data_IF_784232209075
#
_entry.id   IF_784232209075
#
_cell.length_a   1.000
_cell.length_b   1.000
_cell.length_c   1.000
_cell.angle_alpha   90.00
_cell.angle_beta   90.00
_cell.angle_gamma   90.00
#
_symmetry.space_group_name_H-M   'P 1'
#
loop_
_entity.id
_entity.type
_entity.pdbx_description
1 polymer ?
#
# COMPACT_ATOMS: atom_id res chain seq x y z
N UNK A 1 -43.03 -11.81 1.01
CA UNK A 1 -44.59 -11.02 1.37
C UNK A 1 -45.21 -12.43 1.22
N UNK A 2 -45.53 -12.53 0.35
CA UNK A 2 -46.58 -14.04 -0.40
C UNK A 2 -46.95 -15.35 0.64
N UNK A 3 -45.37 -15.81 0.95
CA UNK A 3 -45.70 -17.14 1.34
C UNK A 3 -46.10 -17.03 2.66
N UNK A 4 -46.06 -15.93 3.72
CA UNK A 4 -46.89 -15.35 5.00
C UNK A 4 -48.06 -15.58 5.00
N UNK A 5 -48.70 -14.83 4.18
CA UNK A 5 -50.24 -14.35 3.98
C UNK A 5 -51.05 -15.65 3.43
N UNK A 6 -49.93 -16.26 2.45
CA UNK A 6 -50.72 -17.76 2.10
C UNK A 6 -51.20 -18.79 3.40
N UNK A 7 -49.44 -18.64 4.47
CA UNK A 7 -50.06 -19.34 5.32
C UNK A 7 -51.04 -19.11 6.70
N UNK A 8 -51.15 -17.76 6.65
CA UNK A 8 -52.15 -17.37 7.48
C UNK A 8 -53.50 -16.87 7.10
N UNK A 9 -53.73 -17.00 5.58
CA UNK A 9 -55.50 -17.33 5.08
C UNK A 9 -55.47 -18.88 5.52
N UNK A 10 -54.70 -19.77 5.87
CA UNK A 10 -54.69 -21.33 6.08
C UNK A 10 -55.21 -21.93 7.03
N UNK A 11 -55.36 -20.30 8.33
CA UNK A 11 -55.54 -20.84 9.70
C UNK A 11 -57.06 -20.54 10.00
N UNK A 12 -57.47 -21.58 10.90
CA UNK A 12 -58.96 -21.49 11.20
C UNK A 12 -59.00 -19.84 12.04
N UNK A 13 -60.32 -19.44 11.80
CA UNK A 13 -60.54 -18.06 12.21
C UNK A 13 -60.17 -18.01 13.59
N UNK A 14 -60.43 -18.79 14.28
CA UNK A 14 -59.66 -18.50 15.89
C UNK A 14 -58.22 -18.21 15.95
N UNK A 15 -57.53 -18.81 15.25
CA UNK A 15 -56.47 -18.79 15.29
C UNK A 15 -55.49 -17.32 14.32
N UNK A 16 -56.24 -17.11 13.41
CA UNK A 16 -56.24 -15.99 12.66
C UNK A 16 -56.45 -14.57 14.08
N UNK A 17 -57.56 -14.42 14.50
CA UNK A 17 -57.81 -13.92 15.48
C UNK A 17 -56.80 -13.63 16.41
N UNK A 18 -56.40 -15.02 17.03
CA UNK A 18 -55.30 -14.81 17.88
C UNK A 18 -54.28 -14.29 17.89
N UNK A 19 -53.52 -14.83 16.40
CA UNK A 19 -52.34 -14.28 15.97
C UNK A 19 -52.07 -12.71 15.63
N UNK A 20 -53.63 -12.31 15.19
CA UNK A 20 -53.58 -11.05 15.10
C UNK A 20 -53.24 -10.08 16.60
N UNK A 21 -54.19 -10.68 17.81
CA UNK A 21 -54.27 -10.26 19.16
C UNK A 21 -52.53 -10.07 19.81
N UNK A 22 -51.79 -11.13 19.49
CA UNK A 22 -50.65 -11.47 19.79
C UNK A 22 -49.46 -10.39 19.16
N UNK A 23 -50.35 -10.07 17.53
CA UNK A 23 -49.40 -9.19 16.44
C UNK A 23 -49.66 -7.57 17.06
N UNK A 24 -50.75 -7.17 17.61
CA UNK A 24 -51.35 -5.93 17.97
C UNK A 24 -51.00 -5.89 19.25
N UNK A 25 -50.52 -6.47 20.38
CA UNK A 25 -50.52 -6.12 21.93
C UNK A 25 -49.67 -6.65 22.51
N UNK A 26 -48.72 -7.87 21.75
CA UNK A 26 -47.37 -8.70 22.55
C UNK A 26 -46.20 -8.60 21.67
N UNK A 27 -46.35 -7.65 20.43
CA UNK A 27 -45.50 -7.56 19.20
C UNK A 27 -44.97 -6.17 19.61
N UNK A 28 -44.29 -5.75 19.54
CA UNK A 28 -43.47 -4.10 19.35
C UNK A 28 -42.12 -3.94 18.64
N UNK A 29 -42.89 -3.50 17.60
CA UNK A 29 -42.01 -2.79 16.46
C UNK A 29 -41.80 -1.65 17.03
N UNK A 30 -40.08 -1.35 16.74
CA UNK A 30 -39.19 -0.45 17.65
C UNK A 30 -38.60 0.18 16.48
N UNK A 31 -39.63 2.08 16.29
CA UNK A 31 -39.64 2.15 14.97
C UNK A 31 -37.85 3.36 15.29
N UNK A 32 -37.40 3.68 14.39
CA UNK A 32 -36.06 4.63 14.57
C UNK A 32 -35.92 5.40 13.49
N UNK A 33 -36.44 6.51 13.68
CA UNK A 33 -36.29 7.53 12.20
C UNK A 33 -35.74 8.66 12.54
N UNK A 34 -34.46 8.71 11.67
CA UNK A 34 -33.31 9.70 11.79
C UNK A 34 -33.24 11.06 10.88
N UNK A 35 -33.01 12.04 10.91
CA UNK A 35 -33.40 13.24 9.85
C UNK A 35 -32.05 12.71 8.60
N UNK A 36 -31.41 11.94 8.90
CA UNK A 36 -30.39 11.95 7.69
C UNK A 36 -30.01 10.28 7.39
N UNK A 37 -29.38 9.74 6.67
CA UNK A 37 -28.90 8.99 6.35
C UNK A 37 -27.85 8.34 7.10
N UNK A 38 -26.64 9.27 7.41
CA UNK A 38 -25.57 9.30 8.24
C UNK A 38 -25.71 8.87 9.71
N UNK A 39 -27.20 9.23 10.04
CA UNK A 39 -27.33 9.05 11.76
C UNK A 39 -28.20 7.71 11.97
N UNK A 40 -28.61 7.70 10.90
CA UNK A 40 -29.57 6.14 10.46
C UNK A 40 -28.09 5.05 10.45
N UNK A 41 -26.80 5.60 9.83
CA UNK A 41 -25.70 4.43 10.28
C UNK A 41 -25.17 4.49 11.21
N UNK A 42 -25.09 5.65 12.31
CA UNK A 42 -24.83 5.54 13.54
C UNK A 42 -25.18 4.48 14.43
N UNK A 43 -26.28 4.87 14.36
CA UNK A 43 -27.58 4.37 15.05
C UNK A 43 -27.32 2.91 14.94
N UNK A 44 -27.52 2.42 13.50
CA UNK A 44 -27.61 1.46 13.08
C UNK A 44 -26.61 0.44 13.72
N UNK A 45 -25.12 0.74 13.71
CA UNK A 45 -24.12 0.49 13.40
C UNK A 45 -23.73 -0.09 15.23
N UNK A 46 -24.02 1.14 16.05
CA UNK A 46 -24.11 1.02 17.52
C UNK A 46 -25.27 0.03 18.07
N UNK A 47 -26.33 -0.19 17.65
CA UNK A 47 -27.24 -1.25 17.81
C UNK A 47 -27.02 -2.80 17.22
N UNK A 48 -25.66 -3.00 16.31
CA UNK A 48 -25.80 -4.35 16.12
C UNK A 48 -24.38 -4.81 16.23
N UNK A 49 -23.73 -4.38 17.46
CA UNK A 49 -22.35 -4.31 18.24
C UNK A 49 -22.62 -5.96 18.91
N UNK A 50 -23.54 -7.48 18.23
CA UNK A 50 -23.94 -8.62 18.08
C UNK A 50 -23.72 -9.52 17.42
N UNK A 51 -23.80 -9.27 15.68
CA UNK A 51 -23.19 -10.16 15.19
C UNK A 51 -22.78 -10.16 13.61
N UNK A 52 -22.16 -8.73 13.09
CA UNK A 52 -21.64 -8.17 11.73
C UNK A 52 -22.01 -7.01 11.38
N UNK A 53 -21.24 -5.92 11.42
CA UNK A 53 -21.49 -5.14 10.69
C UNK A 53 -22.39 -4.73 9.73
N UNK A 54 -22.85 -3.74 9.46
CA UNK A 54 -23.66 -3.46 8.20
C UNK A 54 -22.42 -2.30 7.74
N UNK A 55 -21.70 -3.14 6.59
CA UNK A 55 -20.86 -2.41 5.19
C UNK A 55 -21.32 -1.36 4.36
N UNK A 56 -20.99 -0.38 4.16
CA UNK A 56 -21.82 0.70 3.47
C UNK A 56 -21.47 -0.09 1.85
N UNK A 57 -21.03 -1.02 1.56
CA UNK A 57 -20.95 -2.08 0.41
C UNK A 57 -22.85 -2.96 0.10
N UNK A 58 -23.26 -3.24 1.68
CA UNK A 58 -24.30 -3.61 2.15
C UNK A 58 -25.31 -2.35 1.49
N UNK A 59 -25.25 -1.20 1.87
CA UNK A 59 -26.59 -0.33 1.61
C UNK A 59 -26.44 0.23 -0.19
N UNK A 60 -25.17 0.07 -0.06
CA UNK A 60 -24.72 0.05 -2.12
C UNK A 60 -25.74 -0.58 -3.11
N UNK A 61 -24.98 -2.33 -2.81
CA UNK A 61 -25.84 -2.99 -3.20
C UNK A 61 -27.40 -3.03 -3.12
N UNK A 62 -27.81 -3.34 -1.56
CA UNK A 62 -29.49 -2.97 -1.97
C UNK A 62 -30.08 -1.80 -2.68
N UNK A 63 -29.48 -0.41 -2.76
CA UNK A 63 -29.70 0.70 -3.65
C UNK A 63 -29.61 0.25 -4.95
N UNK A 64 -28.81 -0.07 -5.08
CA UNK A 64 -28.57 -0.69 -7.05
C UNK A 64 -29.26 -1.67 -7.34
N UNK A 65 -29.59 -2.86 -6.62
CA UNK A 65 -30.52 -3.59 -7.00
C UNK A 65 -31.68 -3.56 -6.87
N UNK A 66 -32.42 -2.55 -6.18
CA UNK A 66 -33.55 -1.81 -5.89
C UNK A 66 -33.74 -1.02 -7.17
N UNK A 67 -33.11 0.22 -7.40
CA UNK A 67 -32.69 0.79 -9.02
C UNK A 67 -33.04 -0.03 -10.03
N UNK A 68 -32.11 -1.86 -10.31
CA UNK A 68 -32.57 -2.24 -11.16
C UNK A 68 -33.89 -3.04 -11.32
N UNK A 69 -34.40 -3.52 -10.24
CA UNK A 69 -35.94 -3.84 -9.95
C UNK A 69 -37.20 -2.98 -10.36
N UNK A 70 -36.81 -1.55 -10.20
CA UNK A 70 -37.84 -0.64 -10.70
C UNK A 70 -37.67 -0.17 -12.12
N UNK A 71 -36.47 -0.06 -12.72
CA UNK A 71 -36.41 -0.07 -13.55
C UNK A 71 -36.32 -0.96 -14.85
N UNK A 72 -35.47 -2.38 -14.40
CA UNK A 72 -35.50 -3.46 -15.48
C UNK A 72 -36.31 -4.79 -14.94
N UNK A 73 -36.85 -4.60 -13.99
CA UNK A 73 -37.32 -5.83 -13.51
C UNK A 73 -36.99 -6.44 -12.33
N UNK A 74 -37.99 -7.60 -11.55
CA UNK A 74 -37.03 -8.19 -10.65
C UNK A 74 -36.39 -9.54 -11.13
N UNK A 75 -36.62 -10.06 -12.42
CA UNK A 75 -35.90 -10.99 -12.83
C UNK A 75 -34.20 -10.32 -13.07
N UNK A 76 -34.34 -9.43 -13.88
CA UNK A 76 -33.07 -8.53 -13.70
C UNK A 76 -31.86 -8.43 -12.76
N UNK A 77 -33.29 -7.90 -11.61
CA UNK A 77 -32.67 -7.74 -10.54
C UNK A 77 -32.22 -9.11 -9.24
N UNK A 78 -32.64 -10.17 -9.55
CA UNK A 78 -32.39 -11.22 -9.26
C UNK A 78 -31.02 -11.70 -9.61
N UNK A 79 -31.24 -11.75 -11.24
CA UNK A 79 -29.19 -12.07 -11.69
C UNK A 79 -27.75 -10.90 -11.60
N UNK A 80 -28.13 -9.84 -11.45
CA UNK A 80 -27.38 -9.25 -10.67
C UNK A 80 -26.94 -9.21 -9.24
N UNK A 81 -28.07 -9.55 -8.60
CA UNK A 81 -27.51 -9.67 -7.07
C UNK A 81 -26.69 -11.26 -7.12
N UNK A 82 -27.13 -12.12 -7.70
CA UNK A 82 -26.25 -13.54 -7.79
C UNK A 82 -25.21 -13.12 -8.60
N UNK A 83 -24.67 -11.96 -10.05
CA UNK A 83 -23.63 -11.71 -10.50
C UNK A 83 -22.67 -10.72 -8.83
N UNK A 84 -23.70 -9.73 -8.48
CA UNK A 84 -22.66 -9.51 -7.19
C UNK A 84 -22.45 -10.47 -5.95
N UNK A 85 -23.19 -11.01 -5.58
CA UNK A 85 -22.20 -12.22 -4.50
C UNK A 85 -21.37 -12.87 -5.12
N UNK A 86 -21.32 -13.44 -6.67
CA UNK A 86 -20.21 -13.73 -6.88
C UNK A 86 -18.68 -13.82 -7.00
N UNK A 87 -18.84 -11.82 -7.45
CA UNK A 87 -17.95 -11.04 -7.27
C UNK A 87 -17.33 -10.76 -5.35
N UNK A 88 -18.55 -10.51 -5.34
CA UNK A 88 -18.05 -10.37 -2.97
C UNK A 88 -17.40 -12.09 -2.60
N UNK A 89 -18.00 -13.17 -3.20
CA UNK A 89 -17.68 -14.03 -2.94
C UNK A 89 -15.90 -14.76 -3.19
N UNK A 90 -15.70 -14.66 -4.25
CA UNK A 90 -14.37 -14.47 -5.51
C UNK A 90 -13.73 -13.35 -4.45
N UNK A 91 -13.72 -12.08 -4.49
CA UNK A 91 -12.29 -11.43 -3.59
C UNK A 91 -12.66 -11.61 -2.03
N UNK A 92 -13.57 -11.95 -1.04
CA UNK A 92 -13.83 -11.63 -0.45
C UNK A 92 -14.67 -10.67 0.00
N UNK A 93 -14.78 -10.64 1.47
CA UNK A 93 -16.02 -9.27 1.59
C UNK A 93 -15.17 -7.70 1.83
N UNK A 94 -14.23 -8.19 2.60
CA UNK A 94 -13.20 -6.93 3.24
C UNK A 94 -12.48 -6.54 1.67
N UNK A 95 -11.85 -7.03 1.03
CA UNK A 95 -11.13 -6.65 -0.60
C UNK A 95 -12.31 -6.21 -1.27
N UNK A 96 -13.70 -7.06 -1.13
CA UNK A 96 -14.82 -5.81 -2.10
C UNK A 96 -15.21 -5.09 -1.40
N UNK A 97 -15.00 -4.64 -0.16
CA UNK A 97 -15.52 -3.46 0.42
C UNK A 97 -14.29 -2.35 0.38
N UNK A 98 -13.02 -2.70 0.33
CA UNK A 98 -11.86 -1.87 -0.38
C UNK A 98 -12.31 -0.97 -1.80
N UNK A 99 -12.23 -2.43 -2.86
CA UNK A 99 -12.79 -1.53 -4.08
C UNK A 99 -13.74 -0.64 -4.20
N UNK A 100 -14.89 -0.81 -2.90
CA UNK A 100 -15.79 0.37 -3.63
C UNK A 100 -14.82 1.92 -3.20
N UNK A 101 -14.18 1.41 -2.05
CA UNK A 101 -13.24 2.84 -1.71
C UNK A 101 -12.07 3.51 -3.13
N UNK A 102 -11.49 2.38 -3.57
CA UNK A 102 -10.99 2.41 -4.96
C UNK A 102 -11.67 3.49 -5.65
N UNK A 103 -12.69 2.38 -6.28
CA UNK A 103 -13.59 3.16 -7.27
C UNK A 103 -13.97 4.80 -7.10
N UNK A 104 -14.32 4.99 -5.75
CA UNK A 104 -14.71 5.69 -5.09
C UNK A 104 -13.55 7.26 -5.16
N UNK A 105 -12.39 6.86 -5.57
CA UNK A 105 -11.38 7.00 -5.55
C UNK A 105 -10.60 7.92 -6.85
N UNK A 106 -10.95 6.34 -7.95
CA UNK A 106 -10.80 6.77 -9.28
C UNK A 106 -11.91 8.27 -10.21
N UNK A 107 -12.62 8.29 -9.38
CA UNK A 107 -14.26 9.09 -9.79
C UNK A 107 -13.59 9.75 -9.15
N UNK A 108 -13.86 10.40 -7.29
CA UNK A 108 -13.78 11.67 -6.96
C UNK A 108 -12.24 12.83 -6.74
N UNK A 109 -11.16 11.62 -7.09
CA UNK A 109 -9.96 12.19 -7.34
C UNK A 109 -9.40 13.08 -6.31
N UNK A 110 -10.38 13.28 -5.30
CA UNK A 110 -9.76 14.11 -4.37
C UNK A 110 -10.16 13.13 -2.42
N UNK A 111 -9.42 13.57 -1.19
CA UNK A 111 -9.77 13.54 -0.26
C UNK A 111 -11.06 12.55 0.29
N UNK A 112 -11.45 12.05 1.07
CA UNK A 112 -13.13 11.43 1.02
C UNK A 112 -13.27 12.48 2.38
N UNK A 113 -14.35 13.20 2.35
CA UNK A 113 -14.92 14.14 3.36
C UNK A 113 -16.28 13.06 4.22
N UNK A 114 -17.09 12.44 3.34
CA UNK A 114 -18.43 11.94 4.02
C UNK A 114 -18.01 9.86 4.10
N UNK A 115 -19.03 9.60 4.56
CA UNK A 115 -19.20 8.37 4.35
C UNK A 115 -19.21 7.52 2.78
N UNK A 116 -18.82 6.76 2.71
CA UNK A 116 -18.39 6.13 1.14
C UNK A 116 -19.70 5.64 0.38
N UNK A 117 -20.81 5.58 0.93
CA UNK A 117 -21.87 4.96 0.20
C UNK A 117 -22.67 6.56 -0.19
N UNK A 118 -22.68 8.10 0.31
CA UNK A 118 -22.91 9.17 -0.04
C UNK A 118 -21.53 10.00 -1.48
N UNK A 119 -20.58 9.70 -1.20
CA UNK A 119 -19.41 10.16 -2.14
C UNK A 119 -19.54 9.16 -3.48
N UNK A 120 -19.82 7.91 -2.96
CA UNK A 120 -20.26 6.80 -3.52
C UNK A 120 -21.16 7.19 -4.91
N UNK A 121 -22.04 7.69 -4.60
CA UNK A 121 -23.24 7.90 -5.26
C UNK A 121 -23.14 9.43 -5.54
N UNK A 122 -22.36 10.45 -5.39
CA UNK A 122 -22.79 11.73 -5.83
C UNK A 122 -21.27 11.77 -7.23
N UNK A 123 -19.69 10.63 -6.78
CA UNK A 123 -19.18 11.06 -7.51
C UNK A 123 -18.99 9.89 -9.16
N UNK A 124 -19.31 8.75 -8.56
CA UNK A 124 -19.32 7.75 -9.55
C UNK A 124 -20.65 8.00 -10.69
N UNK A 125 -20.53 8.22 -11.59
CA UNK A 125 -21.20 8.52 -12.39
C UNK A 125 -22.42 7.76 -12.97
N UNK A 126 -22.26 6.34 -13.16
CA UNK A 126 -22.70 5.17 -13.48
C UNK A 126 -23.76 5.12 -12.66
N UNK A 127 -23.84 5.71 -11.16
CA UNK A 127 -24.46 5.06 -9.96
C UNK A 127 -25.82 4.91 -10.35
N UNK A 128 -26.46 6.45 -11.29
CA UNK A 128 -27.43 6.28 -11.53
C UNK A 128 -28.25 5.37 -13.04
N UNK A 129 -27.05 4.72 -13.70
CA UNK A 129 -27.19 4.07 -14.36
C UNK A 129 -26.88 2.10 -13.94
N UNK A 130 -27.77 1.84 -12.92
CA UNK A 130 -27.19 0.58 -12.09
C UNK A 130 -26.67 -0.35 -12.77
N UNK A 131 -27.34 -0.66 -14.12
CA UNK A 131 -26.24 -2.18 -14.94
C UNK A 131 -25.32 -1.72 -15.58
N UNK A 132 -24.76 -0.29 -16.25
CA UNK A 132 -23.49 -0.11 -16.22
C UNK A 132 -22.66 0.47 -15.51
N UNK A 133 -23.09 0.32 -13.78
CA UNK A 133 -22.26 0.24 -12.82
C UNK A 133 -21.72 -1.09 -12.62
N UNK A 134 -22.73 -2.24 -12.33
CA UNK A 134 -22.15 -3.56 -12.26
C UNK A 134 -21.37 -3.85 -13.42
N UNK A 135 -21.55 -3.35 -14.98
CA UNK A 135 -21.12 -4.51 -16.13
C UNK A 135 -19.78 -3.31 -16.34
N UNK A 136 -19.79 -2.02 -16.59
CA UNK A 136 -18.57 -1.78 -16.96
C UNK A 136 -17.31 -0.86 -15.99
N UNK A 137 -18.02 -0.95 -14.84
CA UNK A 137 -17.66 -0.13 -13.21
C UNK A 137 -16.96 -1.40 -12.49
N UNK A 138 -17.96 -2.01 -11.55
CA UNK A 138 -17.40 -2.80 -10.62
C UNK A 138 -17.07 -3.94 -10.98
N UNK A 139 -17.46 -5.02 -12.07
CA UNK A 139 -16.86 -5.86 -12.59
C UNK A 139 -15.86 -5.64 -13.21
N UNK A 140 -15.29 -5.06 -14.27
CA UNK A 140 -13.83 -5.01 -14.73
C UNK A 140 -12.98 -4.45 -13.61
N UNK A 141 -13.03 -3.44 -12.80
CA UNK A 141 -12.37 -3.28 -11.38
C UNK A 141 -12.20 -4.18 -10.53
N UNK A 142 -13.42 -5.08 -10.03
CA UNK A 142 -12.73 -6.08 -9.07
C UNK A 142 -12.36 -7.85 -10.20
N UNK A 143 -12.39 -7.81 -11.34
CA UNK A 143 -11.49 -8.33 -11.92
C UNK A 143 -9.54 -8.07 -11.62
N UNK A 144 -9.46 -6.88 -11.86
CA UNK A 144 -8.44 -6.19 -11.67
C UNK A 144 -7.79 -6.09 -10.27
N UNK A 145 -8.59 -5.69 -9.39
CA UNK A 145 -8.07 -5.67 -8.07
C UNK A 145 -7.90 -7.15 -7.59
N UNK A 146 -8.25 -8.25 -8.01
CA UNK A 146 -7.95 -9.34 -7.65
C UNK A 146 -6.55 -10.23 -7.66
N UNK A 147 -6.08 -9.82 -8.72
CA UNK A 147 -4.24 -9.58 -8.58
C UNK A 147 -3.74 -8.67 -8.94
N UNK A 148 -4.10 -7.56 -8.51
CA UNK A 148 -3.24 -6.51 -8.12
C UNK A 148 -2.90 -6.23 -6.29
N UNK A 149 -3.70 -7.10 -5.87
CA UNK A 149 -4.07 -7.65 -4.48
C UNK A 149 -2.76 -8.73 -4.02
N UNK A 150 -3.13 -9.65 -5.59
CA UNK A 150 -2.55 -10.98 -5.19
C UNK A 150 -0.85 -11.43 -5.53
N UNK A 151 -0.72 -10.09 -6.15
CA UNK A 151 0.46 -10.31 -7.12
C UNK A 151 0.57 -11.48 -8.12
N UNK A 152 -0.84 -11.66 -8.88
CA UNK A 152 -0.52 -12.88 -9.39
C UNK A 152 -1.44 -12.90 -11.20
N UNK A 153 -0.74 -11.95 -11.44
CA UNK A 153 -1.29 -11.55 -12.73
C UNK A 153 -0.36 -12.95 -13.37
N UNK A 154 -1.05 -13.11 -14.62
CA UNK A 154 -0.86 -14.27 -15.70
C UNK A 154 -0.82 -13.42 -17.34
N UNK A 155 0.15 -13.55 -18.18
CA UNK A 155 0.66 -13.49 -19.03
C UNK A 155 2.04 -14.06 -19.67
N UNK A 156 1.90 -13.90 -20.83
CA UNK A 156 3.05 -14.77 -21.49
C UNK A 156 4.13 -14.43 -21.41
N UNK A 157 4.12 -13.33 -20.89
CA UNK A 157 5.89 -12.13 -20.89
C UNK A 157 5.57 -11.16 -19.73
N UNK A 158 6.48 -10.52 -19.05
CA UNK A 158 6.57 -9.75 -18.23
C UNK A 158 5.64 -10.31 -16.88
N UNK A 159 5.23 -11.26 -16.67
CA UNK A 159 4.51 -11.63 -15.61
C UNK A 159 5.05 -11.71 -14.30
N UNK A 160 5.92 -12.05 -14.49
CA UNK A 160 7.27 -12.48 -13.25
C UNK A 160 7.65 -10.46 -12.63
N UNK A 161 7.95 -10.05 -14.22
CA UNK A 161 8.85 -8.64 -13.38
C UNK A 161 7.09 -8.13 -12.97
N UNK A 162 5.69 -7.46 -13.45
CA UNK A 162 4.87 -7.38 -12.87
C UNK A 162 4.10 -7.68 -11.54
N UNK A 163 4.35 -9.20 -11.21
CA UNK A 163 3.69 -9.64 -10.08
C UNK A 163 4.82 -9.16 -8.72
N UNK A 164 6.70 -9.35 -9.53
CA UNK A 164 7.25 -7.91 -8.64
C UNK A 164 6.98 -7.72 -7.82
N UNK A 165 6.92 -5.95 -8.87
CA UNK A 165 6.27 -4.57 -8.58
C UNK A 165 5.40 -4.56 -7.73
N UNK A 166 3.86 -5.43 -7.99
CA UNK A 166 2.53 -5.33 -7.31
C UNK A 166 2.91 -6.16 -5.97
N UNK A 167 3.70 -6.95 -5.45
CA UNK A 167 4.18 -7.51 -4.69
C UNK A 167 4.72 -6.28 -3.19
N UNK A 168 5.62 -5.61 -3.68
CA UNK A 168 6.89 -4.40 -3.02
C UNK A 168 5.92 -3.45 -3.45
N UNK A 169 4.90 -3.39 -4.11
CA UNK A 169 3.31 -2.19 -3.66
C UNK A 169 2.00 -2.69 -2.71
N UNK A 170 2.20 -4.03 -2.73
CA UNK A 170 1.32 -4.42 -1.49
C UNK A 170 2.16 -4.52 -0.01
N UNK A 171 3.54 -4.09 0.45
CA UNK A 171 4.10 -4.26 1.36
C UNK A 171 4.18 -2.45 1.74
N UNK A 172 3.62 -1.47 1.17
CA UNK A 172 3.60 -0.09 1.65
C UNK A 172 2.11 -0.36 2.53
N UNK A 173 2.46 0.77 3.68
CA UNK A 173 1.45 0.68 4.29
C UNK A 173 -0.14 1.49 4.00
N UNK A 174 0.20 2.29 2.64
CA UNK A 174 -1.17 2.84 1.74
C UNK A 174 -1.11 2.02 0.81
N UNK A 175 -2.87 2.21 0.49
CA UNK A 175 -3.33 1.92 -0.84
C UNK A 175 -3.46 3.06 -1.60
N UNK A 176 -3.10 4.33 -1.83
CA UNK A 176 -3.32 5.32 -2.39
C UNK A 176 -3.18 5.15 -3.79
N UNK A 177 -1.64 4.33 -3.81
CA UNK A 177 -1.70 3.59 -4.97
C UNK A 177 -2.22 3.01 -6.45
N UNK A 178 -3.72 2.35 -5.66
CA UNK A 178 -4.30 1.57 -6.24
C UNK A 178 -4.86 1.90 -7.72
N UNK A 179 -5.38 3.41 -6.88
CA UNK A 179 -6.58 3.90 -8.29
C UNK A 179 -5.87 4.29 -9.49
N UNK A 180 -4.28 4.62 -9.48
CA UNK A 180 -4.40 5.05 -10.33
C UNK A 180 -4.25 3.67 -11.38
N UNK A 181 -3.10 2.32 -10.55
CA UNK A 181 -3.04 1.42 -10.81
C UNK A 181 -4.29 0.04 -11.54
N UNK A 182 -5.26 0.03 -10.98
CA UNK A 182 -6.23 -0.14 -11.07
C UNK A 182 -7.10 0.32 -12.77
N UNK A 183 -6.90 2.14 -13.05
CA UNK A 183 -7.27 2.46 -14.33
C UNK A 183 -6.26 2.25 -14.96
N UNK A 184 -4.86 1.93 -15.18
CA UNK A 184 -3.74 1.86 -16.04
C UNK A 184 -3.93 0.65 -16.29
N UNK A 185 -4.14 -0.41 -16.07
CA UNK A 185 -4.48 -1.85 -16.26
C UNK A 185 -5.37 -2.56 -16.75
N UNK A 186 -6.57 -1.71 -16.24
CA UNK A 186 -8.10 -1.82 -17.72
C UNK A 186 -7.74 -1.31 -18.78
N UNK A 187 -7.27 -0.40 -19.24
CA UNK A 187 -6.86 0.36 -20.54
C UNK A 187 -5.72 -0.54 -21.09
N UNK A 188 -4.66 -1.16 -20.30
CA UNK A 188 -3.24 -1.68 -21.13
C UNK A 188 -2.99 -3.15 -20.52
N UNK A 189 -4.11 -3.92 -20.02
CA UNK A 189 -4.51 -5.24 -19.79
C UNK A 189 -3.86 -6.35 -20.88
N UNK A 190 -3.86 -5.95 -21.95
CA UNK A 190 -3.59 -6.94 -23.11
C UNK A 190 -1.76 -6.24 -23.64
N UNK A 191 -1.57 -5.29 -23.25
CA UNK A 191 0.10 -4.57 -23.45
C UNK A 191 1.07 -5.12 -22.36
N UNK A 192 1.46 -6.19 -22.09
CA UNK A 192 2.52 -7.13 -20.49
C UNK A 192 3.38 -5.46 -20.35
N UNK A 193 4.07 -5.55 -22.03
CA UNK A 193 5.55 -4.51 -21.75
C UNK A 193 5.00 -3.22 -20.79
N UNK A 194 3.99 -2.15 -21.66
CA UNK A 194 3.76 -1.55 -20.77
C UNK A 194 2.87 -0.85 -19.48
N UNK A 195 2.44 -2.33 -19.16
CA UNK A 195 2.08 -2.65 -17.55
C UNK A 195 3.85 -2.95 -16.67
N UNK A 196 4.49 -3.75 -17.17
CA UNK A 196 5.73 -3.69 -16.62
C UNK A 196 6.05 -2.51 -16.12
N UNK A 197 6.74 -1.38 -17.41
CA UNK A 197 7.32 -0.26 -17.25
C UNK A 197 6.47 0.49 -16.10
N UNK A 198 4.72 0.78 -16.36
CA UNK A 198 4.37 1.40 -15.54
C UNK A 198 4.31 1.02 -14.30
N UNK A 199 4.15 -0.16 -13.68
CA UNK A 199 4.40 -0.75 -12.18
C UNK A 199 5.47 -0.71 -11.83
N UNK A 200 6.69 -0.51 -12.61
CA UNK A 200 8.14 -0.46 -12.20
C UNK A 200 8.24 0.89 -12.05
N UNK A 201 7.57 2.14 -12.35
CA UNK A 201 7.59 3.52 -12.34
C UNK A 201 6.73 3.80 -11.02
N UNK A 202 5.58 3.14 -11.07
CA UNK A 202 4.64 3.78 -9.84
C UNK A 202 5.54 3.33 -8.43
N UNK A 203 6.37 1.90 -8.54
CA UNK A 203 6.87 1.27 -7.18
C UNK A 203 7.87 2.74 -7.21
N UNK A 204 8.52 3.33 -7.87
CA UNK A 204 9.43 4.28 -7.54
C UNK A 204 8.76 5.00 -7.34
N UNK A 205 7.65 5.75 -7.46
CA UNK A 205 6.91 7.29 -7.33
C UNK A 205 6.44 6.28 -5.99
N UNK A 206 6.29 5.66 -4.93
CA UNK A 206 5.57 5.02 -3.89
C UNK A 206 6.47 5.16 -2.96
N UNK A 207 7.52 4.16 -3.17
CA UNK A 207 8.86 4.48 -2.46
C UNK A 207 9.56 5.69 -2.09
N UNK A 208 9.54 6.24 -3.21
CA UNK A 208 9.92 7.86 -2.95
C UNK A 208 8.43 8.87 -1.84
N UNK A 209 7.47 8.56 -2.36
CA UNK A 209 6.59 9.20 -1.42
C UNK A 209 6.47 8.35 0.06
N UNK A 210 7.04 6.77 0.16
CA UNK A 210 6.86 6.44 1.52
C UNK A 210 8.55 7.53 2.60
N UNK A 211 9.39 7.19 1.52
CA UNK A 211 11.01 7.21 2.13
C UNK A 211 11.60 8.68 2.46
N UNK A 212 10.55 9.75 1.96
CA UNK A 212 10.66 11.32 2.12
C UNK A 212 9.10 11.81 2.92
N UNK A 213 8.78 10.83 3.40
CA UNK A 213 7.67 10.92 4.80
C UNK A 213 6.49 11.77 4.13
N UNK A 214 6.14 11.85 2.62
CA UNK A 214 4.81 12.63 2.22
C UNK A 214 3.64 12.20 3.05
N UNK A 215 3.28 13.38 3.37
CA UNK A 215 1.40 13.34 4.51
C UNK A 215 0.36 12.90 3.39
N UNK A 216 -0.40 12.26 3.96
CA UNK A 216 -1.74 11.94 3.32
C UNK A 216 -2.62 12.47 2.73
N UNK A 217 -2.55 13.32 2.58
CA UNK A 217 -3.32 14.33 1.82
C UNK A 217 -2.62 14.74 0.31
N UNK A 218 -0.65 15.05 0.44
CA UNK A 218 -0.16 14.75 -0.63
C UNK A 218 -0.05 13.96 -1.16
N UNK A 219 0.01 12.96 -0.96
CA UNK A 219 -0.49 11.47 -1.73
C UNK A 219 -1.19 11.15 -2.40
N UNK A 220 -2.52 11.59 -1.92
CA UNK A 220 -3.95 11.46 -2.06
C UNK A 220 -4.18 11.97 -3.96
N UNK A 221 -3.31 13.90 -3.75
CA UNK A 221 -3.05 14.55 -4.31
C UNK A 221 -2.42 14.16 -5.64
N UNK A 222 -1.07 13.23 -5.27
CA UNK A 222 -0.05 12.86 -6.28
C UNK A 222 -1.13 11.79 -7.30
N UNK A 223 -1.88 10.54 -6.25
CA UNK A 223 -2.53 9.36 -7.17
C UNK A 223 -3.36 10.01 -7.98
N UNK A 224 -3.80 11.04 -7.65
CA UNK A 224 -5.34 11.44 -8.16
C UNK A 224 -4.56 12.38 -9.71
N UNK A 225 -3.91 12.77 -9.64
CA UNK A 225 -3.39 13.82 -10.44
C UNK A 225 -2.72 12.64 -11.85
N UNK A 226 -2.20 11.64 -10.71
CA UNK A 226 -1.58 10.51 -12.00
C UNK A 226 -2.68 9.84 -12.70
N UNK A 227 -3.92 9.75 -11.74
CA UNK A 227 -5.47 9.07 -12.49
C UNK A 227 -5.77 9.86 -13.58
N UNK A 228 -5.81 11.33 -13.26
CA UNK A 228 -6.09 12.15 -14.46
C UNK A 228 -5.97 12.20 -15.69
N UNK A 229 -4.36 12.09 -15.48
CA UNK A 229 -3.22 11.76 -16.62
C UNK A 229 -3.85 10.37 -17.44
N UNK A 230 -4.10 9.38 -17.37
CA UNK A 230 -4.13 8.51 -16.89
C UNK A 230 -5.72 7.82 -17.80
N UNK A 231 -6.63 8.46 -17.47
CA UNK A 231 -8.11 8.05 -17.91
C UNK A 231 -8.44 8.86 -19.23
N UNK A 232 -7.80 9.92 -20.15
CA UNK A 232 -8.23 10.35 -21.45
C UNK A 232 -7.85 9.59 -22.70
N UNK A 233 -9.09 9.38 -23.61
CA UNK A 233 -9.09 8.21 -24.18
C UNK A 233 -7.61 8.26 -25.28
N UNK A 234 -6.86 9.80 -25.14
CA UNK A 234 -6.18 10.00 -26.47
C UNK A 234 -5.15 9.68 -25.81
N UNK A 235 -4.99 9.25 -24.22
CA UNK A 235 -3.79 8.73 -23.66
C UNK A 235 -3.33 7.37 -24.23
N UNK A 236 -1.98 6.73 -24.65
CA UNK A 236 -1.89 5.57 -25.43
C UNK A 236 -1.10 4.88 -24.27
N UNK A 237 -0.67 5.16 -23.71
CA UNK A 237 -0.10 3.98 -22.02
C UNK A 237 1.15 4.91 -22.03
N UNK A 238 1.96 5.44 -22.95
CA UNK A 238 2.94 6.28 -23.05
C UNK A 238 3.60 6.49 -21.28
N UNK A 239 4.41 6.18 -20.82
CA UNK A 239 4.96 6.76 -19.70
C UNK A 239 5.29 8.04 -19.54
N UNK A 240 6.25 8.61 -20.35
CA UNK A 240 6.54 9.75 -21.20
C UNK A 240 5.81 10.95 -21.04
N UNK A 241 4.17 11.04 -21.26
CA UNK A 241 3.33 11.55 -21.16
C UNK A 241 2.65 11.82 -19.50
N UNK A 242 3.33 10.61 -18.62
CA UNK A 242 3.01 10.91 -17.80
C UNK A 242 3.58 11.72 -16.71
N UNK A 243 3.48 13.08 -16.27
CA UNK A 243 4.41 13.87 -15.85
C UNK A 243 4.15 13.67 -14.03
N UNK A 244 3.11 13.38 -13.64
CA UNK A 244 3.39 12.77 -12.06
C UNK A 244 3.84 11.29 -11.91
N UNK A 245 4.46 10.62 -12.71
CA UNK A 245 5.50 9.58 -12.16
C UNK A 245 6.76 9.60 -12.87
N UNK A 246 7.40 11.13 -13.17
CA UNK A 246 8.21 10.94 -13.51
C UNK A 246 8.72 11.86 -12.44
N UNK A 247 9.69 11.28 -11.54
CA UNK A 247 10.53 12.19 -10.00
C UNK A 247 11.50 13.48 -11.22
N UNK A 248 11.44 14.50 -10.80
CA UNK A 248 12.59 15.88 -10.63
C UNK A 248 13.25 15.50 -9.87
N UNK A 249 14.72 16.02 -10.46
CA UNK A 249 16.20 15.57 -10.02
C UNK A 249 16.35 16.50 -8.46
N UNK A 250 15.28 17.34 -8.60
CA UNK A 250 15.03 17.53 -6.75
C UNK A 250 14.82 16.77 -6.00
N UNK A 251 13.76 15.82 -6.59
CA UNK A 251 13.06 14.68 -5.78
C UNK A 251 13.90 13.56 -6.09
N UNK A 252 14.52 13.21 -7.18
CA UNK A 252 15.32 12.08 -7.09
C UNK A 252 17.12 12.61 -5.87
N UNK A 253 17.31 13.47 -6.03
CA UNK A 253 18.27 14.12 -4.69
C UNK A 253 17.70 13.61 -3.26
N UNK A 254 16.43 14.10 -3.12
CA UNK A 254 15.87 13.91 -1.48
C UNK A 254 15.47 12.30 -1.30
N UNK A 255 15.31 11.91 -2.63
CA UNK A 255 15.42 10.11 -2.35
C UNK A 255 16.16 9.62 -1.80
N UNK A 256 17.61 9.95 -2.69
CA UNK A 256 18.83 9.16 -2.61
C UNK A 256 19.48 10.05 -1.53
N UNK A 257 19.49 11.38 -0.49
CA UNK A 257 19.77 11.51 1.05
C UNK A 257 18.54 10.87 1.58
N UNK A 258 17.77 10.29 1.63
CA UNK A 258 16.79 9.87 2.65
C UNK A 258 17.30 8.34 2.59
N UNK A 259 17.87 7.62 1.21
CA UNK A 259 18.28 6.34 1.14
C UNK A 259 19.53 6.36 1.96
N UNK A 260 20.44 7.52 2.07
CA UNK A 260 21.61 7.46 2.46
C UNK A 260 21.93 7.70 3.93
N UNK A 261 20.64 8.51 4.76
CA UNK A 261 20.59 8.43 5.66
C UNK A 261 20.01 7.35 7.18
N UNK A 262 19.83 7.99 8.02
CA UNK A 262 18.88 7.26 9.18
C UNK A 262 18.14 6.44 8.91
N UNK A 263 18.34 5.57 8.16
CA UNK A 263 17.08 4.38 7.74
C UNK A 263 16.21 3.73 8.61
N UNK A 264 16.77 3.28 10.01
CA UNK A 264 16.51 2.55 10.98
C UNK A 264 15.35 3.54 11.96
N UNK A 265 15.39 4.44 12.26
CA UNK A 265 14.93 5.60 12.84
C UNK A 265 14.24 6.51 12.21
N UNK A 266 14.52 7.01 11.33
CA UNK A 266 13.90 8.24 10.73
C UNK A 266 12.89 7.49 10.05
N UNK A 267 12.90 6.47 8.86
CA UNK A 267 11.96 5.63 8.35
C UNK A 267 11.73 4.28 8.85
N UNK A 268 10.45 4.25 10.12
CA UNK A 268 10.31 3.42 11.20
C UNK A 268 9.18 2.62 9.78
N UNK A 269 8.48 3.19 9.16
CA UNK A 269 7.01 2.28 8.18
C UNK A 269 8.01 2.15 7.46
N UNK A 270 9.12 2.59 6.27
CA UNK A 270 9.63 2.22 5.13
C UNK A 270 11.00 1.45 5.43
N UNK A 271 11.57 1.02 6.86
CA UNK A 271 12.95 0.62 6.75
C UNK A 271 12.80 -0.91 6.50
N UNK A 272 12.07 -1.98 7.09
CA UNK A 272 11.79 -3.17 6.68
C UNK A 272 11.57 -3.76 5.02
N UNK A 273 10.55 -2.51 4.84
CA UNK A 273 10.10 -2.78 3.70
C UNK A 273 11.60 -2.53 2.29
N UNK A 274 12.23 -1.56 3.25
CA UNK A 274 13.70 -1.03 1.87
C UNK A 274 14.59 -2.01 2.09
N UNK A 275 14.94 -2.44 3.07
CA UNK A 275 16.02 -3.42 3.35
C UNK A 275 16.00 -4.52 2.71
N UNK A 276 14.41 -5.40 3.13
CA UNK A 276 14.01 -6.89 1.98
C UNK A 276 13.91 -6.20 0.30
N UNK A 277 13.31 -5.21 0.04
CA UNK A 277 13.84 -4.80 -1.16
C UNK A 277 14.98 -4.53 -1.76
N UNK A 278 15.67 -4.12 -0.96
CA UNK A 278 17.93 -4.14 -1.39
C UNK A 278 17.86 -5.54 -1.44
N UNK A 279 17.84 -6.85 -0.52
CA UNK A 279 18.12 -7.68 0.13
C UNK A 279 17.13 -8.58 -1.42
N UNK A 280 16.02 -8.25 -2.10
CA UNK A 280 15.26 -8.72 -3.45
C UNK A 280 16.33 -8.36 -5.05
N UNK A 281 17.10 -7.11 -4.49
CA UNK A 281 17.95 -6.61 -5.80
C UNK A 281 19.21 -7.18 -5.39
N UNK A 282 19.92 -7.83 -4.41
CA UNK A 282 20.84 -8.27 -4.33
C UNK A 282 20.86 -10.13 -4.88
N UNK A 283 20.14 -10.80 -4.44
CA UNK A 283 19.87 -12.19 -4.62
C UNK A 283 20.04 -12.67 -5.81
N UNK A 284 20.11 -13.80 -6.28
CA UNK A 284 20.19 -14.37 -7.06
C UNK A 284 18.78 -14.75 -8.01
N UNK A 285 18.10 -14.95 -9.12
CA UNK A 285 17.34 -14.74 -9.55
C UNK A 285 16.28 -16.04 -9.12
N UNK A 286 15.07 -16.22 -8.81
CA UNK A 286 14.62 -17.71 -8.71
C UNK A 286 14.37 -17.92 -7.00
N UNK A 287 15.47 -17.35 -6.46
CA UNK A 287 15.09 -17.69 -5.04
C UNK A 287 14.19 -16.63 -4.06
N UNK A 288 13.51 -17.49 -3.26
CA UNK A 288 12.25 -16.49 -3.05
C UNK A 288 12.76 -16.09 -1.43
N UNK A 289 11.86 -14.82 -1.09
CA UNK A 289 12.25 -14.19 -0.23
C UNK A 289 11.58 -14.70 1.32
N UNK A 290 11.94 -14.62 2.65
CA UNK A 290 11.78 -15.36 3.49
C UNK A 290 10.55 -14.15 4.23
N UNK A 291 9.71 -14.73 4.42
CA UNK A 291 8.42 -13.68 5.30
C UNK A 291 8.43 -13.17 6.99
N UNK A 292 9.59 -14.26 7.50
CA UNK A 292 9.98 -14.47 9.11
C UNK A 292 11.24 -13.33 9.32
N UNK A 293 10.59 -12.27 9.48
CA UNK A 293 12.46 -11.41 9.26
C UNK A 293 12.36 -10.31 10.72
N UNK A 294 12.77 -9.72 10.71
CA UNK A 294 13.34 -8.71 12.04
C UNK A 294 14.50 -8.01 10.76
N UNK A 295 15.21 -6.55 11.66
CA UNK A 295 16.23 -5.91 11.06
C UNK A 295 17.09 -6.49 12.37
N UNK A 296 18.45 -6.58 11.96
CA UNK A 296 19.35 -6.57 12.96
C UNK A 296 20.62 -5.57 12.99
N UNK A 297 20.78 -4.69 13.81
CA UNK A 297 22.14 -4.38 13.54
C UNK A 297 23.60 -4.73 13.75
N UNK A 298 24.41 -5.23 12.91
CA UNK A 298 25.85 -5.77 13.29
C UNK A 298 26.20 -4.85 14.03
N UNK A 299 26.66 -3.75 13.79
CA UNK A 299 26.91 -2.76 15.17
C UNK A 299 25.83 -2.90 16.47
N UNK A 300 25.73 -2.96 17.44
CA UNK A 300 24.76 -2.97 18.19
C UNK A 300 24.79 -1.60 18.75
N UNK A 301 23.26 -1.15 18.85
CA UNK A 301 22.89 0.40 19.86
C UNK A 301 23.26 0.38 20.65
N UNK A 302 23.73 -0.54 21.36
CA UNK A 302 24.62 0.01 22.72
C UNK A 302 25.67 -0.95 22.68
N UNK A 303 26.48 -1.23 22.36
CA UNK A 303 28.30 -1.74 22.21
C UNK A 303 28.27 -2.17 23.51
N UNK A 304 28.49 -3.00 24.26
CA UNK A 304 29.17 -3.55 25.66
C UNK A 304 30.04 -2.78 25.74
N UNK A 305 31.04 -2.33 27.18
CA UNK A 305 31.92 -1.78 27.51
C UNK A 305 33.14 -3.04 26.95
N UNK A 306 34.53 -2.51 26.83
CA UNK A 306 35.68 -3.12 26.81
C UNK A 306 35.60 -4.04 25.26
N UNK A 307 34.36 -4.46 24.11
CA UNK A 307 33.77 -5.01 23.46
C UNK A 307 34.63 -4.07 21.91
N UNK A 308 35.16 -4.89 21.04
CA UNK A 308 36.07 -4.75 19.71
C UNK A 308 34.91 -3.62 19.62
N UNK A 309 33.48 -3.60 19.15
CA UNK A 309 32.97 -2.02 18.70
C UNK A 309 33.73 -0.87 19.03
N UNK A 310 34.14 -0.99 20.57
CA UNK A 310 34.79 0.74 20.79
C UNK A 310 36.21 0.56 20.66
N UNK A 311 36.38 -0.45 20.18
CA UNK A 311 38.19 -0.14 19.34
C UNK A 311 38.05 0.35 18.15
N UNK A 312 37.03 -0.10 17.14
CA UNK A 312 36.65 -0.08 16.10
C UNK A 312 35.97 1.40 15.85
N UNK A 313 35.26 1.71 16.49
CA UNK A 313 34.33 2.63 16.37
C UNK A 313 34.65 3.85 17.87
N UNK A 314 35.73 4.35 18.22
CA UNK A 314 36.23 5.21 19.58
C UNK A 314 35.51 6.22 19.49
N UNK A 315 35.30 6.56 18.07
CA UNK A 315 34.84 8.58 18.58
C UNK A 315 32.51 7.45 18.75
N UNK A 316 32.12 8.64 19.57
CA UNK A 316 30.56 8.31 19.79
C UNK A 316 29.86 8.71 18.27
N UNK A 317 30.36 9.54 17.93
CA UNK A 317 29.65 10.40 16.44
C UNK A 317 29.64 9.58 15.85
N UNK A 318 30.68 8.85 15.50
CA UNK A 318 30.68 7.75 14.62
C UNK A 318 29.92 6.84 14.46
N UNK A 319 29.90 6.43 15.90
CA UNK A 319 28.81 5.35 16.14
C UNK A 319 27.59 5.51 16.06
N UNK A 320 26.96 6.63 16.44
CA UNK A 320 25.44 7.19 15.67
C UNK A 320 25.30 7.34 14.63
N UNK A 321 26.37 8.15 13.81
CA UNK A 321 26.52 8.32 12.41
C UNK A 321 25.87 7.00 11.55
N UNK A 322 26.34 5.58 12.20
CA UNK A 322 26.45 4.64 11.24
C UNK A 322 25.39 3.57 11.92
N UNK A 323 25.05 3.67 13.20
CA UNK A 323 24.64 2.62 13.76
C UNK A 323 23.04 1.85 13.16
N UNK A 324 22.46 3.20 12.40
CA UNK A 324 20.96 3.30 11.91
C UNK A 324 20.44 3.42 10.46
N UNK A 325 21.99 3.26 9.75
CA UNK A 325 22.29 3.60 8.45
C UNK A 325 22.05 1.77 7.62
N UNK A 326 21.80 2.34 6.65
CA UNK A 326 21.50 0.62 5.07
C UNK A 326 22.80 -0.43 6.06
N UNK A 327 24.01 0.26 5.64
CA UNK A 327 25.30 -0.08 5.66
C UNK A 327 25.33 -1.31 6.75
N UNK A 328 24.81 -0.69 7.94
CA UNK A 328 24.74 -1.40 9.20
C UNK A 328 23.54 -2.82 9.30
N UNK A 329 22.72 -2.25 8.77
CA UNK A 329 21.17 -2.92 8.83
C UNK A 329 20.98 -4.18 7.82
N UNK A 330 20.90 -5.63 8.55
CA UNK A 330 20.89 -6.77 8.02
C UNK A 330 19.69 -7.22 8.06
N UNK A 331 18.77 -8.28 7.62
CA UNK A 331 17.56 -9.13 7.30
C UNK A 331 17.73 -10.51 8.32
N UNK A 332 17.61 -11.04 9.19
CA UNK A 332 17.33 -11.84 10.18
C UNK A 332 16.37 -12.25 10.59
N UNK A 333 16.24 -13.76 11.26
CA UNK A 333 15.03 -14.42 11.63
C UNK A 333 14.92 -13.82 12.97
N UNK A 334 14.08 -13.49 13.75
CA UNK A 334 13.56 -12.76 14.90
C UNK A 334 13.90 -13.73 16.02
N UNK A 335 14.23 -14.80 15.97
CA UNK A 335 14.67 -15.78 17.24
C UNK A 335 16.11 -15.53 17.15
N UNK A 336 16.94 -16.23 16.06
CA UNK A 336 18.52 -15.22 15.63
C UNK A 336 19.00 -13.76 15.95
N UNK A 337 17.88 -12.80 15.73
CA UNK A 337 18.32 -11.37 15.89
C UNK A 337 18.27 -11.39 17.63
N UNK A 338 17.03 -12.04 18.38
CA UNK A 338 17.22 -11.93 19.75
C UNK A 338 18.30 -12.59 20.48
N UNK A 339 19.05 -13.73 20.10
CA UNK A 339 19.91 -14.44 20.33
C UNK A 339 21.58 -13.97 20.38
N UNK A 340 21.78 -12.72 18.95
CA UNK A 340 22.64 -11.98 18.86
C UNK A 340 22.85 -11.13 19.70
N UNK A 341 21.82 -10.10 20.02
CA UNK A 341 21.77 -8.89 21.05
C UNK A 341 22.77 -8.05 20.81
N UNK A 342 23.63 -7.46 21.99
CA UNK A 342 24.40 -6.50 21.85
C UNK A 342 25.71 -7.25 22.31
N UNK A 343 25.96 -8.38 21.78
CA UNK A 343 27.25 -9.20 22.04
C UNK A 343 28.05 -8.59 20.95
N UNK A 344 29.49 -8.96 21.00
CA UNK A 344 30.37 -8.59 20.13
C UNK A 344 30.16 -9.40 18.79
N UNK A 345 31.02 -8.87 18.11
CA UNK A 345 31.09 -9.33 16.54
C UNK A 345 31.22 -10.97 16.37
N UNK A 346 32.47 -11.40 16.81
CA UNK A 346 32.91 -12.66 17.16
C UNK A 346 31.38 -13.83 17.14
N UNK A 347 30.99 -13.54 18.69
CA UNK A 347 29.51 -14.07 19.00
C UNK A 347 28.45 -13.60 18.34
N UNK A 348 27.80 -12.85 17.02
CA UNK A 348 27.11 -12.36 16.80
C UNK A 348 27.03 -12.76 15.30
N UNK A 349 28.47 -13.01 15.19
CA UNK A 349 28.54 -13.67 13.53
C UNK A 349 28.01 -15.24 14.02
N UNK A 350 28.58 -16.05 14.98
CA UNK A 350 27.94 -17.20 15.28
C UNK A 350 27.36 -17.76 15.65
N UNK A 351 25.83 -16.70 16.51
CA UNK A 351 24.57 -16.48 16.07
C UNK A 351 23.71 -16.94 14.51
N UNK A 352 24.41 -15.96 13.59
CA UNK A 352 23.71 -15.79 12.02
C UNK A 352 23.98 -17.28 11.39
N UNK A 353 25.18 -17.81 11.56
CA UNK A 353 25.90 -18.93 10.89
C UNK A 353 25.78 -20.28 11.43
N UNK A 354 26.46 -19.92 12.39
CA UNK A 354 26.62 -21.82 13.61
C UNK A 354 25.38 -22.28 14.47
N UNK A 355 25.09 -21.35 15.21
CA UNK A 355 23.86 -21.78 16.39
C UNK A 355 22.77 -23.03 15.93
N UNK A 356 22.00 -22.89 17.01
CA UNK A 356 20.77 -24.13 17.10
C UNK A 356 19.86 -23.74 15.82
N UNK A 357 20.41 -23.99 14.58
CA UNK A 357 19.17 -23.67 13.32
C UNK A 357 20.07 -23.50 12.09
N UNK A 358 19.18 -23.41 11.09
CA UNK A 358 19.80 -23.05 9.15
C UNK A 358 20.70 -21.78 9.35
N UNK A 359 21.89 -22.08 8.45
CA UNK A 359 22.72 -20.37 8.46
C UNK A 359 21.77 -19.55 7.98
N UNK A 360 22.04 -18.45 7.90
CA UNK A 360 21.19 -16.99 7.14
C UNK A 360 21.11 -17.04 6.17
N UNK A 361 19.57 -17.03 5.89
CA UNK A 361 19.73 -17.18 4.48
C UNK A 361 19.52 -15.79 3.02
N UNK A 362 20.06 -14.63 3.87
CA UNK A 362 19.49 -13.50 3.37
C UNK A 362 21.43 -13.10 2.92
N UNK A 363 21.40 -13.12 1.94
CA UNK A 363 22.52 -12.30 0.94
C UNK A 363 23.04 -11.25 1.25
N UNK A 364 22.26 -10.31 2.11
CA UNK A 364 23.18 -9.14 2.89
C UNK A 364 23.57 -9.41 3.61
N UNK A 365 23.20 -10.43 4.68
CA UNK A 365 23.55 -11.30 6.05
C UNK A 365 24.70 -11.94 5.79
N UNK A 366 24.79 -13.06 4.61
CA UNK A 366 26.01 -13.71 4.81
C UNK A 366 27.09 -12.90 4.04
N UNK A 367 26.95 -11.89 3.46
CA UNK A 367 28.57 -10.72 3.12
C UNK A 367 28.72 -10.35 4.35
N UNK A 368 28.51 -10.42 5.69
CA UNK A 368 28.86 -9.83 7.26
C UNK A 368 29.57 -11.32 7.58
N UNK A 369 29.65 -12.63 6.89
CA UNK A 369 30.53 -14.05 7.34
C UNK A 369 31.66 -13.63 6.50
N UNK A 370 31.97 -12.99 5.64
CA UNK A 370 33.55 -12.83 5.33
C UNK A 370 33.68 -11.47 6.09
N UNK A 371 33.37 -11.05 6.63
CA UNK A 371 33.95 -9.43 7.10
C UNK A 371 34.77 -10.41 8.92
N UNK A 372 36.30 -9.65 8.75
CA UNK A 372 36.67 -9.86 9.80
C UNK A 372 36.78 -9.23 10.82
N UNK A 373 36.50 -7.61 10.13
CA UNK A 373 36.43 -6.45 11.50
C UNK A 373 35.06 -5.74 10.57
N UNK A 374 34.45 -4.98 11.73
CA UNK A 374 33.29 -4.15 11.10
C UNK A 374 33.64 -2.13 11.33
N UNK A 375 34.11 -1.95 10.66
CA UNK A 375 34.71 -0.52 10.53
C UNK A 375 34.04 0.58 10.49
N UNK A 376 33.70 1.49 10.24
CA UNK A 376 33.60 2.96 9.44
C UNK A 376 34.21 3.27 7.91
N UNK A 377 35.52 2.62 7.76
CA UNK A 377 35.89 2.95 6.56
C UNK A 377 34.90 1.50 5.54
N UNK A 378 34.53 0.41 6.08
CA UNK A 378 34.22 -0.81 5.49
C UNK A 378 32.63 -0.31 5.29
N UNK A 379 31.93 0.65 6.28
CA UNK A 379 30.66 1.09 5.89
C UNK A 379 30.22 2.54 4.75
N UNK A 380 31.12 2.91 4.93
CA UNK A 380 31.37 3.73 3.88
C UNK A 380 31.36 2.91 2.44
N UNK A 381 31.81 2.06 1.85
CA UNK A 381 32.30 1.61 1.23
C UNK A 381 31.02 0.91 0.90
N UNK A 382 30.02 -0.12 2.05
CA UNK A 382 29.37 -0.65 1.57
C UNK A 382 27.96 0.37 1.34
N UNK A 383 27.80 1.14 2.18
CA UNK A 383 26.69 1.95 2.28
C UNK A 383 26.56 2.33 0.49
N UNK A 384 27.80 3.20 0.00
CA UNK A 384 28.23 3.70 -1.49
C UNK A 384 27.50 2.69 -2.39
N UNK A 385 27.88 1.14 -2.19
CA UNK A 385 27.07 0.14 -3.12
C UNK A 385 25.69 -0.30 -2.55
N UNK A 386 25.02 -0.49 -1.42
CA UNK A 386 23.89 -0.89 -1.07
C UNK A 386 22.78 0.10 -2.20
N UNK A 387 23.09 2.15 -1.41
CA UNK A 387 22.58 3.09 -1.93
C UNK A 387 22.61 2.98 -3.64
N UNK A 388 23.68 2.59 -3.58
CA UNK A 388 23.78 2.35 -5.30
C UNK A 388 23.19 1.62 -6.01
N UNK A 389 23.04 0.37 -5.40
CA UNK A 389 21.52 -0.78 -6.13
C UNK A 389 20.42 -0.43 -6.48
N UNK A 390 19.71 0.28 -4.99
CA UNK A 390 18.30 1.50 -5.30
C UNK A 390 18.46 2.55 -5.86
N UNK A 391 19.62 2.95 -6.09
CA UNK A 391 19.53 4.15 -7.17
C UNK A 391 19.55 3.52 -8.57
N UNK A 392 20.37 2.66 -8.91
CA UNK A 392 19.86 2.23 -9.99
C UNK A 392 18.50 1.99 -10.25
N UNK A 393 18.10 1.04 -9.26
CA UNK A 393 17.02 0.04 -9.68
C UNK A 393 16.06 1.38 -9.91
N UNK A 394 15.78 2.30 -9.30
CA UNK A 394 14.72 3.64 -9.31
C UNK A 394 15.10 4.62 -10.18
N UNK A 395 16.30 4.26 -10.69
CA UNK A 395 16.57 5.23 -12.03
C UNK A 395 16.62 7.00 -11.33
N UNK A 396 17.44 7.09 -10.26
CA UNK A 396 17.45 8.29 -9.36
C UNK A 396 19.01 8.94 -9.83
N UNK A 397 19.63 8.30 -11.01
CA UNK A 397 21.03 9.38 -11.21
C UNK A 397 20.70 10.31 -11.54
N UNK A 398 21.19 12.01 -11.19
CA UNK A 398 20.84 12.78 -11.60
C UNK A 398 22.11 13.46 -12.25
N UNK A 399 22.31 14.08 -13.39
CA UNK A 399 23.42 14.81 -13.92
C UNK A 399 24.29 15.70 -13.05
N UNK A 400 25.63 15.98 -12.95
CA UNK A 400 26.03 16.75 -12.04
C UNK A 400 25.39 18.16 -12.39
N UNK A 401 24.59 18.99 -11.83
CA UNK A 401 24.81 20.14 -11.63
C UNK A 401 26.19 20.88 -11.52
N UNK A 402 26.58 21.79 -12.92
CA UNK A 402 27.76 22.92 -12.56
C UNK A 402 27.66 23.38 -11.74
N UNK A 403 28.66 23.50 -10.57
CA UNK A 403 28.35 24.27 -9.07
C UNK A 403 27.86 25.42 -8.77
N UNK A 404 27.07 25.65 -8.00
CA UNK A 404 26.87 26.85 -8.11
C UNK A 404 27.79 27.87 -7.13
N UNK A 405 28.81 28.35 -8.34
CA UNK A 405 29.84 29.32 -8.00
C UNK A 405 29.81 30.56 -8.29
N UNK A 406 28.83 31.09 -7.61
CA UNK A 406 28.90 32.58 -6.89
C UNK A 406 29.03 32.89 -5.97
N UNK A 407 29.96 33.12 -5.61
CA UNK A 407 30.48 33.92 -4.13
C UNK A 407 30.20 35.32 -4.67
N UNK A 408 29.59 36.27 -4.01
CA UNK A 408 29.40 37.94 -3.53
C UNK A 408 30.61 38.31 -3.72
N UNK A 409 31.35 39.02 -4.74
CA UNK A 409 32.59 39.87 -4.71
C UNK A 409 31.98 40.93 -3.65
N UNK A 410 32.93 40.96 -2.31
CA UNK A 410 32.54 42.04 -1.70
C UNK A 410 34.19 43.25 -1.79
N UNK A 411 33.68 43.91 -2.57
CA UNK A 411 34.27 44.92 -3.15
C UNK A 411 34.14 46.29 -1.76
N UNK A 412 35.27 45.88 -1.24
CA UNK A 412 35.50 47.01 -0.42
C UNK A 412 35.29 48.58 -1.15
N UNK A 413 34.29 49.32 -1.02
CA UNK A 413 34.42 50.83 -0.56
C UNK A 413 35.17 51.96 0.32
N UNK A 414 36.02 52.13 -0.03
CA UNK A 414 37.08 53.32 0.67
C UNK A 414 36.03 54.46 0.98
N UNK A 415 35.63 54.70 1.90
CA UNK A 415 35.35 56.18 2.28
C UNK A 415 36.28 56.91 2.99
N UNK A 416 36.66 57.92 2.38
CA UNK A 416 37.40 59.35 1.80
C UNK A 416 36.35 60.42 2.13
N UNK A 417 36.64 61.02 2.87
CA UNK A 417 36.25 62.55 3.60
C UNK A 417 35.14 63.56 3.02
N UNK A 418 34.26 64.03 3.17
CA UNK A 418 34.21 65.21 3.82
C UNK A 418 33.17 65.33 4.85
#
# INVERSE_FOLDING_TARGET
>A
PTLLLEKAKALPPADLIALWQFLANDCSLVVISTPDLEAAYRIFSVLNNRGLDLAPIDIIKAQVLGLIRTTAGDVKSRAYAKEWSRIESSLGRDAFGDLFGHIRSIYAKKKQKYILVKEFQEHVTEYKTPIDLVDKVIKPYAEVWDFVRDADFEATEHAETINEHLSWLNRVDFKDWVPPALVYFKRFRQQPKLLAEFFQSLERLTYFLLVTKVGINERIETYAALTKEIEPETFKGDLAALTTLALTDAQKRKFVAALDGDVYDDLPKARMALVLRLESLVRAPGVQLQNAVSLEHVLPQTPPDGSDWLQWFPDENDREAWTHRLANLVPLDRNKNSSASNYDFAKKKNVYFKGKGTASPFVLTQEVRSEEKWTPAMLVDRQERLVGVLKKHWALEVSPTESASKTPDITTATDGQV
#
